data_IF_500806948447
#
_entry.id   IF_500806948447
#
_cell.length_a   1.000
_cell.length_b   1.000
_cell.length_c   1.000
_cell.angle_alpha   90.00
_cell.angle_beta   90.00
_cell.angle_gamma   90.00
#
_symmetry.space_group_name_H-M   'P 1'
#
loop_
_entity.id
_entity.type
_entity.pdbx_description
1 polymer ?
#
# COMPACT_ATOMS: atom_id res chain seq x y z
N UNK A 1 9.72 -43.01 -72.90
CA UNK A 1 9.61 -41.29 -72.47
C UNK A 1 8.47 -40.48 -71.72
N UNK A 2 8.58 -40.34 -70.64
CA UNK A 2 9.92 -39.34 -69.96
C UNK A 2 9.10 -39.80 -68.42
N UNK A 3 10.28 -39.62 -67.47
CA UNK A 3 10.64 -39.37 -65.74
C UNK A 3 9.16 -39.23 -65.31
N UNK A 4 8.58 -39.95 -63.81
CA UNK A 4 10.02 -40.36 -62.83
C UNK A 4 9.46 -39.33 -61.62
N UNK A 5 9.73 -39.81 -60.22
CA UNK A 5 9.22 -39.18 -58.84
C UNK A 5 8.29 -38.83 -58.03
N UNK A 6 8.41 -39.57 -57.70
CA UNK A 6 8.47 -39.85 -55.90
C UNK A 6 8.05 -38.35 -54.91
N UNK A 7 6.80 -38.88 -54.57
CA UNK A 7 6.47 -38.18 -53.27
C UNK A 7 7.70 -37.94 -52.22
N UNK A 8 7.69 -37.16 -51.18
CA UNK A 8 7.32 -37.28 -49.52
C UNK A 8 6.47 -36.21 -48.95
N UNK A 9 5.50 -36.85 -48.19
CA UNK A 9 4.84 -36.11 -46.85
C UNK A 9 5.82 -35.71 -46.06
N UNK A 10 6.29 -34.29 -46.08
CA UNK A 10 6.98 -34.26 -44.75
C UNK A 10 6.36 -33.22 -43.59
N UNK A 11 5.80 -34.44 -42.98
CA UNK A 11 5.14 -34.02 -41.53
C UNK A 11 6.30 -33.46 -40.28
N UNK A 12 6.21 -32.21 -40.46
CA UNK A 12 6.83 -31.36 -38.77
C UNK A 12 5.96 -31.34 -37.88
N UNK A 13 6.23 -31.80 -36.98
CA UNK A 13 5.88 -31.84 -35.50
C UNK A 13 6.95 -30.88 -34.71
N UNK A 14 6.11 -29.95 -34.50
CA UNK A 14 6.91 -29.00 -34.33
C UNK A 14 6.30 -28.90 -32.09
N UNK A 15 7.54 -29.20 -31.80
CA UNK A 15 7.41 -29.61 -30.15
C UNK A 15 7.51 -28.52 -29.31
N UNK A 16 5.92 -27.40 -29.02
CA UNK A 16 6.62 -26.53 -28.41
C UNK A 16 6.23 -26.63 -26.96
N UNK A 17 7.63 -26.83 -27.04
CA UNK A 17 7.99 -26.34 -25.20
C UNK A 17 7.33 -25.44 -24.12
N UNK A 18 6.59 -25.45 -23.94
CA UNK A 18 5.99 -24.56 -23.35
C UNK A 18 6.55 -24.48 -22.08
N UNK A 19 7.31 -23.43 -21.72
CA UNK A 19 8.15 -22.79 -20.54
C UNK A 19 7.16 -22.57 -19.13
N UNK A 20 6.36 -23.39 -18.51
CA UNK A 20 5.20 -23.43 -17.62
C UNK A 20 6.46 -22.54 -16.80
N UNK A 21 6.23 -21.46 -16.35
CA UNK A 21 7.08 -20.89 -15.41
C UNK A 21 6.03 -21.28 -14.32
N UNK A 22 6.37 -21.50 -12.88
CA UNK A 22 5.35 -22.20 -11.47
C UNK A 22 4.96 -20.54 -11.46
N UNK A 23 3.35 -21.21 -11.45
CA UNK A 23 3.04 -20.13 -11.12
C UNK A 23 2.72 -19.95 -9.14
N UNK A 24 3.53 -18.62 -9.01
CA UNK A 24 3.85 -18.72 -8.12
C UNK A 24 2.41 -18.62 -7.15
N UNK A 25 1.87 -19.60 -5.90
CA UNK A 25 0.85 -19.85 -5.73
C UNK A 25 0.56 -18.39 -4.73
N UNK A 26 -0.08 -17.64 -4.99
CA UNK A 26 -0.67 -16.50 -4.09
C UNK A 26 -0.72 -17.19 -3.15
N UNK A 27 -0.64 -16.25 -2.20
CA UNK A 27 -0.85 -16.25 -0.80
C UNK A 27 -2.18 -15.66 0.33
N UNK A 28 -2.98 -15.32 -0.79
CA UNK A 28 -4.21 -14.16 -0.35
C UNK A 28 -3.64 -12.73 -0.94
N UNK A 29 -4.65 -12.31 -1.28
CA UNK A 29 -4.65 -11.10 -1.66
C UNK A 29 -5.81 -9.71 -1.02
N UNK A 30 -5.98 -8.53 -0.91
CA UNK A 30 -6.62 -8.07 -0.46
C UNK A 30 -6.41 -6.40 -0.69
N UNK A 31 -7.13 -5.93 -0.19
CA UNK A 31 -7.28 -4.22 -0.09
C UNK A 31 -6.35 -3.89 0.53
N UNK A 32 -5.75 -2.55 0.58
CA UNK A 32 -4.74 -1.58 0.97
C UNK A 32 -5.61 -0.54 1.71
N UNK A 33 -5.44 -1.02 3.04
CA UNK A 33 -6.22 0.03 3.87
C UNK A 33 -5.31 0.41 4.57
N UNK A 34 -5.78 1.85 5.53
CA UNK A 34 -4.77 2.39 6.35
C UNK A 34 -5.53 3.34 7.46
N UNK A 35 -4.90 2.94 8.61
CA UNK A 35 -5.10 3.79 10.10
C UNK A 35 -4.09 4.51 10.17
N UNK A 36 -4.67 5.93 10.45
CA UNK A 36 -3.48 7.53 10.72
C UNK A 36 -4.19 7.58 12.33
N UNK A 37 -2.62 6.83 13.20
CA UNK A 37 -2.81 7.66 14.45
C UNK A 37 -2.39 9.06 14.69
N UNK A 38 -2.19 9.69 13.86
CA UNK A 38 -1.51 10.65 13.65
C UNK A 38 -2.18 11.88 13.97
N UNK A 39 -2.38 13.29 13.80
CA UNK A 39 -2.61 14.57 13.74
C UNK A 39 -2.76 15.32 12.36
N UNK A 40 -1.84 14.83 11.37
CA UNK A 40 -1.70 15.10 10.39
C UNK A 40 -2.74 14.20 9.35
N UNK A 41 -2.78 14.92 8.02
CA UNK A 41 -3.86 13.92 6.71
C UNK A 41 -2.72 13.03 6.13
N UNK A 42 -3.28 11.75 5.31
CA UNK A 42 -2.45 11.19 4.89
C UNK A 42 -2.97 11.24 3.24
N UNK A 43 -2.30 12.48 3.14
CA UNK A 43 -2.46 13.24 0.86
C UNK A 43 -2.81 11.45 0.62
N UNK A 44 -1.77 11.41 0.69
CA UNK A 44 -1.73 9.94 -0.26
C UNK A 44 -0.78 9.06 0.28
N UNK A 45 -0.96 7.34 0.28
CA UNK A 45 0.22 6.22 0.39
C UNK A 45 -0.09 5.25 -0.90
N UNK A 46 1.11 4.59 -0.65
CA UNK A 46 1.04 3.52 -1.35
C UNK A 46 1.95 2.63 -0.81
N UNK A 47 1.73 1.09 -1.18
CA UNK A 47 2.73 -0.05 -0.57
C UNK A 47 3.18 -0.55 -1.70
N UNK A 48 4.84 -0.60 -1.86
CA UNK A 48 5.19 -1.04 -3.21
C UNK A 48 4.65 -0.60 -4.19
N UNK A 49 4.65 0.84 -4.46
CA UNK A 49 3.77 1.57 -5.47
C UNK A 49 2.42 1.40 -5.99
N UNK A 50 1.85 0.56 -5.36
CA UNK A 50 0.56 0.22 -5.08
C UNK A 50 -0.58 1.37 -4.39
N UNK A 51 -1.18 1.81 -4.60
CA UNK A 51 -2.16 3.29 -4.51
C UNK A 51 -3.22 2.37 -3.24
N UNK A 52 -2.71 3.00 -2.28
CA UNK A 52 -3.65 2.75 -1.04
C UNK A 52 -5.60 4.03 -1.53
N UNK A 53 -5.40 4.34 -2.63
CA UNK A 53 -6.54 5.13 -3.20
C UNK A 53 -7.01 6.23 -2.43
N UNK A 54 -7.15 6.33 -0.95
CA UNK A 54 -7.66 6.91 -0.16
C UNK A 54 -6.54 8.13 0.45
N UNK A 55 -7.50 9.37 1.11
CA UNK A 55 -6.63 10.21 1.91
C UNK A 55 -7.30 9.86 3.29
N UNK A 56 -6.37 9.58 3.91
CA UNK A 56 -6.70 9.31 5.19
C UNK A 56 -6.89 10.73 6.50
N UNK A 57 -7.89 11.18 6.59
CA UNK A 57 -7.87 12.04 7.94
C UNK A 57 -7.16 11.93 9.38
N UNK A 58 -6.68 12.30 10.21
CA UNK A 58 -5.97 12.88 11.36
C UNK A 58 -6.78 11.83 12.13
N UNK A 59 -6.61 10.60 12.44
CA UNK A 59 -7.37 9.88 13.87
C UNK A 59 -8.36 9.25 13.08
N UNK A 60 -8.02 8.71 11.61
CA UNK A 60 -8.98 7.86 10.93
C UNK A 60 -8.74 6.67 10.40
N UNK A 61 -9.42 6.02 9.77
CA UNK A 61 -9.21 4.98 9.33
C UNK A 61 -9.91 4.64 7.73
N UNK A 62 -9.67 4.21 6.51
CA UNK A 62 -9.67 4.46 5.18
C UNK A 62 -8.59 3.33 4.58
N UNK A 63 -9.61 4.12 2.92
CA UNK A 63 -8.36 3.19 1.78
C UNK A 63 -9.10 2.16 1.10
N UNK A 64 -9.18 1.34 0.89
CA UNK A 64 -9.84 0.54 -0.59
C UNK A 64 -9.00 0.16 -1.56
N UNK A 65 -7.93 0.93 -1.67
CA UNK A 65 -6.78 0.37 -2.61
C UNK A 65 -7.11 -1.60 -2.97
N UNK A 66 -7.00 -1.70 -4.58
CA UNK A 66 -6.91 -2.99 -4.73
C UNK A 66 -5.88 -3.64 -4.83
N UNK A 67 -6.29 -4.75 -4.42
CA UNK A 67 -4.53 -5.57 -5.19
C UNK A 67 -3.62 -5.77 -4.56
N UNK A 68 -3.44 -6.15 -3.34
CA UNK A 68 -2.47 -6.41 -2.61
C UNK A 68 -2.50 -7.59 -2.90
N UNK A 69 -1.07 -8.26 -3.19
CA UNK A 69 -0.93 -9.73 -2.92
C UNK A 69 0.54 -9.82 -2.26
N UNK A 70 0.21 -11.31 -1.47
CA UNK A 70 1.59 -11.84 -0.93
C UNK A 70 2.18 -13.38 -1.35
N UNK A 71 3.35 -13.73 -1.14
CA UNK A 71 3.38 -15.05 -1.82
C UNK A 71 2.78 -16.05 -0.70
N UNK A 72 2.46 -17.15 -1.07
CA UNK A 72 1.69 -18.30 -0.07
C UNK A 72 2.47 -18.95 1.04
N UNK A 73 3.72 -18.63 1.28
CA UNK A 73 4.50 -18.38 2.27
C UNK A 73 5.57 -17.01 2.50
N UNK A 74 4.84 -16.55 4.05
CA UNK A 74 5.93 -16.04 4.48
C UNK A 74 7.26 -16.67 4.80
N UNK A 75 8.50 -15.59 4.21
CA UNK A 75 9.99 -15.98 5.09
C UNK A 75 9.90 -14.89 5.56
N UNK A 76 11.63 -14.80 6.71
CA UNK A 76 12.01 -13.97 7.43
C UNK A 76 12.56 -12.75 6.44
N UNK A 77 12.45 -11.79 6.67
CA UNK A 77 12.89 -11.01 5.87
C UNK A 77 12.32 -10.15 4.97
N UNK A 78 10.86 -10.36 5.17
CA UNK A 78 9.75 -10.01 3.80
C UNK A 78 9.61 -8.94 4.41
N UNK A 79 9.77 -7.36 3.12
CA UNK A 79 9.62 -6.30 3.94
C UNK A 79 8.53 -5.26 2.77
N UNK A 80 7.62 -4.17 3.40
CA UNK A 80 6.86 -3.52 1.91
C UNK A 80 7.60 -2.19 2.10
N UNK A 81 7.83 -1.29 1.21
CA UNK A 81 8.07 -0.21 1.25
C UNK A 81 6.32 0.68 1.04
N UNK A 82 6.58 1.47 1.91
CA UNK A 82 5.70 2.17 2.21
C UNK A 82 5.90 4.28 1.63
N UNK A 83 5.06 4.60 0.81
CA UNK A 83 5.21 6.01 0.53
C UNK A 83 4.26 6.64 0.63
N UNK A 84 4.20 7.86 1.86
CA UNK A 84 3.40 9.16 1.90
C UNK A 84 3.07 10.59 1.98
N UNK A 85 2.71 11.04 1.98
CA UNK A 85 2.20 12.23 1.92
C UNK A 85 1.97 12.73 3.00
N UNK A 86 2.27 13.20 4.38
CA UNK A 86 1.79 14.14 5.13
C UNK A 86 1.39 15.39 4.72
N UNK A 87 0.33 15.92 5.04
CA UNK A 87 -0.02 17.94 5.09
C UNK A 87 -1.38 18.17 6.23
N UNK A 88 -1.52 19.51 6.63
CA UNK A 88 -3.05 20.09 7.01
C UNK A 88 -4.08 19.24 6.85
N UNK A 89 -4.67 18.62 7.49
CA UNK A 89 -5.95 17.49 7.47
C UNK A 89 -7.61 18.77 7.96
N UNK A 90 -6.70 19.84 7.55
CA UNK A 90 -8.23 20.88 7.84
C UNK A 90 -7.94 22.12 7.01
N UNK A 91 -9.40 23.08 6.69
CA UNK A 91 -9.51 24.22 5.92
C UNK A 91 -9.56 24.79 6.90
N UNK A 92 -9.04 25.09 7.99
CA UNK A 92 -8.68 25.91 8.68
C UNK A 92 -8.48 27.26 8.05
N UNK A 93 -8.95 28.95 8.10
CA UNK A 93 -7.76 29.75 7.73
C UNK A 93 -8.32 29.84 6.45
N UNK A 94 -9.09 28.81 5.51
CA UNK A 94 -9.66 28.94 4.21
C UNK A 94 -10.28 30.92 4.39
N UNK A 95 -9.84 31.45 2.77
CA UNK A 95 -10.23 32.82 3.22
C UNK A 95 -12.03 32.90 2.18
N UNK A 96 -12.27 31.51 1.71
CA UNK A 96 -12.81 31.75 0.41
C UNK A 96 -12.35 31.93 -0.84
N UNK A 97 -13.70 32.10 -1.89
CA UNK A 97 -12.96 31.84 -3.36
C UNK A 97 -12.71 33.57 -3.89
N UNK A 98 -13.43 34.70 -2.79
CA UNK A 98 -13.78 35.87 -3.73
C UNK A 98 -12.73 36.96 -4.03
N UNK A 99 -11.87 36.59 -3.07
CA UNK A 99 -10.25 37.11 -3.53
C UNK A 99 -8.87 36.11 -3.47
N UNK A 100 -8.95 35.88 -4.95
CA UNK A 100 -8.09 35.59 -5.36
C UNK A 100 -6.51 35.40 -5.00
N UNK A 101 -6.10 36.83 -4.59
CA UNK A 101 -4.45 36.93 -3.65
C UNK A 101 -4.58 35.81 -2.43
N UNK A 102 -5.84 36.58 -1.92
CA UNK A 102 -5.74 35.58 -0.29
C UNK A 102 -6.24 34.18 -0.13
N UNK A 103 -6.78 33.65 -1.32
CA UNK A 103 -6.72 31.98 -1.75
C UNK A 103 -5.65 31.75 -2.13
N UNK A 104 -4.44 31.97 -2.85
CA UNK A 104 -3.09 31.94 -3.76
C UNK A 104 -2.63 31.89 -2.19
N UNK A 105 -2.46 32.72 -1.60
CA UNK A 105 -1.55 32.68 0.01
C UNK A 105 -1.94 31.99 1.21
N UNK A 106 -3.07 31.06 0.81
CA UNK A 106 -3.41 30.18 2.32
C UNK A 106 -3.40 28.85 1.18
N UNK A 107 -3.78 28.74 -0.11
CA UNK A 107 -3.16 27.70 -0.65
C UNK A 107 -1.57 27.26 -0.28
N UNK A 108 -0.89 28.28 -1.26
CA UNK A 108 0.45 28.68 -0.70
C UNK A 108 1.42 27.75 0.63
N UNK A 109 0.47 28.48 1.81
CA UNK A 109 0.54 28.09 3.30
C UNK A 109 0.37 26.80 3.13
N UNK A 110 -0.93 25.98 2.85
CA UNK A 110 -0.62 24.45 2.77
C UNK A 110 -0.13 23.83 2.24
N UNK A 111 -0.04 23.85 0.76
CA UNK A 111 1.02 23.00 0.42
C UNK A 111 2.40 23.11 1.03
N UNK A 112 3.10 24.15 1.60
CA UNK A 112 4.52 23.94 2.54
C UNK A 112 4.78 23.60 3.31
N UNK A 113 3.25 23.21 4.04
CA UNK A 113 3.19 21.88 5.30
C UNK A 113 3.01 20.73 4.54
N UNK A 114 3.16 20.27 3.77
CA UNK A 114 3.29 18.88 3.11
C UNK A 114 4.71 18.34 3.00
N UNK A 115 4.72 17.12 3.57
CA UNK A 115 6.00 16.25 3.56
C UNK A 115 5.74 15.04 2.61
N UNK A 116 7.16 14.74 2.22
CA UNK A 116 6.87 13.45 1.22
C UNK A 116 7.65 12.89 2.29
N UNK A 117 6.80 11.53 2.75
CA UNK A 117 7.78 10.17 3.39
C UNK A 117 8.06 8.68 3.02
N UNK A 118 8.63 8.09 3.39
CA UNK A 118 9.09 6.92 2.98
C UNK A 118 10.16 5.75 3.54
N UNK A 119 9.78 4.83 4.29
CA UNK A 119 9.82 3.61 4.91
C UNK A 119 9.27 2.28 4.58
N UNK A 120 10.77 1.37 4.65
CA UNK A 120 10.73 -0.27 4.01
C UNK A 120 10.61 -0.88 5.96
N UNK A 121 9.70 -1.07 5.93
CA UNK A 121 8.64 -2.12 7.06
C UNK A 121 8.68 -3.49 6.55
N UNK A 122 8.96 -4.77 7.82
CA UNK A 122 9.02 -5.61 8.01
C UNK A 122 7.55 -6.16 7.99
N UNK A 123 7.30 -6.95 7.31
CA UNK A 123 5.80 -7.93 6.98
C UNK A 123 5.70 -8.93 8.16
N UNK A 124 4.40 -8.80 9.05
CA UNK A 124 4.70 -9.49 10.67
C UNK A 124 4.30 -11.18 9.71
N UNK A 125 4.50 -12.13 10.05
CA UNK A 125 4.56 -13.76 9.65
C UNK A 125 3.05 -13.47 9.32
N UNK A 126 2.69 -14.20 8.44
CA UNK A 126 1.08 -14.81 8.24
C UNK A 126 1.17 -16.62 7.97
N UNK A 127 2.35 -16.76 8.48
CA UNK A 127 2.12 -18.42 7.77
C UNK A 127 1.37 -19.07 8.88
N UNK A 128 0.32 -19.97 8.46
CA UNK A 128 -0.94 -20.60 9.53
C UNK A 128 -1.93 -19.83 9.24
N UNK A 129 -2.42 -18.25 8.38
CA UNK A 129 -3.42 -17.69 9.22
C UNK A 129 -3.56 -16.94 7.82
N UNK A 130 -4.69 -17.03 7.73
CA UNK A 130 -5.50 -16.07 6.33
C UNK A 130 -4.89 -14.71 6.20
N UNK A 131 -4.91 -14.02 4.95
CA UNK A 131 -4.09 -12.97 4.53
C UNK A 131 -5.63 -12.42 3.86
N UNK A 132 -5.97 -11.02 4.49
CA UNK A 132 -6.94 -10.29 4.19
C UNK A 132 -6.73 -8.52 3.57
N UNK A 133 -5.24 -9.10 2.54
CA UNK A 133 -4.37 -7.61 2.51
C UNK A 133 -3.48 -6.63 2.93
N UNK A 134 -3.81 -5.05 3.19
CA UNK A 134 -2.53 -4.88 3.71
C UNK A 134 -3.32 -3.70 4.67
N UNK A 135 -2.75 -3.54 5.98
CA UNK A 135 -3.30 -2.58 6.77
C UNK A 135 -1.99 -1.47 7.42
N UNK A 136 -2.12 -0.49 6.57
CA UNK A 136 -0.93 0.63 7.36
C UNK A 136 -1.73 1.42 8.68
N UNK A 137 -0.75 1.20 9.32
CA UNK A 137 -0.37 2.03 10.58
C UNK A 137 0.15 3.15 10.70
N UNK A 138 -0.02 4.48 10.51
CA UNK A 138 0.72 5.57 10.36
C UNK A 138 1.01 6.25 11.88
N UNK A 139 2.20 6.10 12.85
CA UNK A 139 2.34 6.69 13.60
C UNK A 139 2.57 7.98 14.08
N UNK A 140 2.66 8.58 14.76
CA UNK A 140 3.93 9.36 15.14
C UNK A 140 5.38 9.22 15.12
N UNK A 141 6.09 10.17 14.60
CA UNK A 141 7.52 10.24 14.37
C UNK A 141 7.93 9.75 13.13
N UNK A 142 6.73 9.72 12.23
CA UNK A 142 6.93 9.51 10.69
C UNK A 142 7.19 7.51 10.93
N UNK A 143 6.98 7.06 12.23
CA UNK A 143 6.66 5.41 12.31
C UNK A 143 5.82 4.71 11.41
N UNK A 144 5.78 3.92 11.18
CA UNK A 144 5.08 2.83 9.88
C UNK A 144 4.62 0.99 10.90
N UNK A 145 3.38 0.75 10.71
CA UNK A 145 3.41 -0.64 11.04
C UNK A 145 2.37 -1.10 9.81
N UNK A 146 2.44 -2.65 9.82
CA UNK A 146 1.79 -3.42 8.82
C UNK A 146 1.41 -4.26 9.03
N UNK A 147 0.01 -4.65 9.05
CA UNK A 147 -0.87 -6.01 9.55
C UNK A 147 -1.60 -6.27 8.15
N UNK A 148 -1.31 -8.29 7.71
CA UNK A 148 -2.52 -8.95 6.89
C UNK A 148 -3.29 -9.43 7.29
N UNK A 149 -3.13 -8.93 9.06
CA UNK A 149 -4.80 -9.91 9.54
C UNK A 149 -6.08 -9.15 9.00
N UNK A 150 -6.58 -10.44 8.70
CA UNK A 150 -8.45 -10.28 8.34
C UNK A 150 -8.82 -10.19 9.69
N UNK A 151 -8.42 -9.46 10.74
CA UNK A 151 -9.35 -9.42 12.20
C UNK A 151 -9.81 -7.73 11.84
N UNK A 152 -10.70 -7.27 12.37
CA UNK A 152 -11.27 -5.74 11.91
C UNK A 152 -10.46 -5.02 13.78
N UNK A 153 -9.86 -4.10 13.62
CA UNK A 153 -9.07 -3.42 15.02
C UNK A 153 -9.85 -2.85 16.09
N UNK A 154 -11.71 -3.55 15.91
CA UNK A 154 -11.95 -3.66 17.30
C UNK A 154 -11.51 -4.92 18.31
N UNK A 155 -11.08 -5.89 17.25
CA UNK A 155 -11.00 -7.61 17.49
C UNK A 155 -10.10 -7.51 18.76
N UNK A 156 -10.27 -8.29 19.80
CA UNK A 156 -8.85 -9.10 20.57
C UNK A 156 -7.97 -9.16 20.22
N UNK A 157 -8.21 -10.16 18.89
CA UNK A 157 -7.15 -10.65 18.25
C UNK A 157 -6.23 -10.24 16.61
N UNK A 158 -6.54 -8.35 17.01
CA UNK A 158 -6.17 -7.44 15.72
C UNK A 158 -4.66 -7.41 16.24
N UNK A 159 -3.61 -7.39 15.43
CA UNK A 159 -2.12 -7.21 16.19
C UNK A 159 -1.80 -6.17 16.82
N UNK A 160 -2.21 -5.41 15.88
CA UNK A 160 -1.96 -3.66 16.12
C UNK A 160 -2.41 -3.56 17.69
N UNK A 161 -2.45 -2.43 18.64
CA UNK A 161 -3.11 -2.19 19.85
C UNK A 161 -2.78 -0.72 20.07
N UNK A 162 -2.21 -0.12 19.36
CA UNK A 162 -2.13 1.37 19.40
C UNK A 162 -3.26 2.09 19.25
N UNK A 163 -3.29 2.94 20.14
CA UNK A 163 -4.57 4.22 20.14
C UNK A 163 -4.98 5.00 19.27
N UNK A 164 -5.81 4.74 18.65
CA UNK A 164 -6.30 5.77 17.89
C UNK A 164 -5.91 7.50 17.65
N UNK A 165 -5.97 7.94 18.54
CA UNK A 165 -5.26 9.16 19.16
C UNK A 165 -3.66 8.89 19.83
N UNK A 166 -2.64 9.20 19.17
CA UNK A 166 -1.59 9.10 19.70
C UNK A 166 -0.85 10.50 19.88
N UNK A 167 0.20 10.53 21.05
CA UNK A 167 0.09 12.33 21.11
C UNK A 167 1.81 11.93 20.46
N UNK A 168 1.96 12.65 19.29
CA UNK A 168 3.29 13.04 19.14
C UNK A 168 4.83 13.36 20.33
N UNK A 169 5.71 12.60 20.66
CA UNK A 169 6.17 12.90 21.39
C UNK A 169 7.20 14.48 21.15
N UNK A 170 7.41 15.36 21.83
CA UNK A 170 8.44 16.81 21.49
C UNK A 170 9.56 15.94 20.85
N UNK A 171 10.11 15.11 21.23
CA UNK A 171 11.73 14.93 20.42
C UNK A 171 10.97 13.40 20.01
N UNK A 172 11.26 13.15 18.56
CA UNK A 172 11.56 11.65 18.26
C UNK A 172 12.68 10.39 18.48
N UNK A 173 12.32 9.34 18.57
CA UNK A 173 13.33 7.88 18.90
C UNK A 173 14.20 8.64 17.45
N UNK A 174 15.61 8.32 17.59
CA UNK A 174 16.92 7.75 16.63
C UNK A 174 16.80 6.36 16.73
#
# INVERSE_FOLDING_TARGET
MKHAFLSPLLAGLLLLTGCSQPAAQAGGGGTIDAINHTKWAINHFSVDNQSGIDIIGPFQGGGGGCCYSVPARWTSGMTVRIDWETGQGSSAGFPGFADENKYLAWKKGIDAQKRQHSKTVPVPDYNGQDVCGITVHFLPCDEVKVTTSCWSPRNANYPIKEPIRMKEPRVCPK
#
